data_IF_247600194307
#
_entry.id   IF_247600194307
#
_cell.length_a   1.000
_cell.length_b   1.000
_cell.length_c   1.000
_cell.angle_alpha   90.00
_cell.angle_beta   90.00
_cell.angle_gamma   90.00
#
_symmetry.space_group_name_H-M   'P 1'
#
loop_
_entity.id
_entity.type
_entity.pdbx_description
1 polymer ?
#
# COMPACT_ATOMS: atom_id res chain seq x y z
N UNK A 1 -42.83 22.40 -13.84
CA UNK A 1 -42.06 21.32 -13.97
C UNK A 1 -40.46 21.91 -14.44
N UNK A 2 -39.71 22.24 -13.16
CA UNK A 2 -38.63 23.05 -12.95
C UNK A 2 -37.46 22.06 -13.64
N UNK A 3 -36.43 22.52 -14.83
CA UNK A 3 -35.31 22.28 -15.24
C UNK A 3 -34.31 21.95 -14.48
N UNK A 4 -33.73 20.71 -14.25
CA UNK A 4 -32.51 20.56 -13.17
C UNK A 4 -31.18 21.29 -13.72
N UNK A 5 -30.84 22.14 -12.83
CA UNK A 5 -29.76 23.23 -12.97
C UNK A 5 -28.60 22.56 -13.51
N UNK A 6 -28.23 23.30 -14.83
CA UNK A 6 -26.55 22.50 -15.10
C UNK A 6 -25.73 22.69 -14.46
N UNK A 7 -24.97 21.45 -13.60
CA UNK A 7 -23.91 22.15 -12.93
C UNK A 7 -22.27 21.24 -14.45
N UNK A 8 -21.50 21.99 -14.37
CA UNK A 8 -20.73 21.80 -15.10
C UNK A 8 -19.72 20.94 -14.97
N UNK A 9 -19.72 19.65 -14.36
CA UNK A 9 -19.30 18.48 -14.33
C UNK A 9 -20.58 17.27 -13.95
N UNK A 10 -20.61 16.26 -15.29
CA UNK A 10 -21.92 15.90 -15.31
C UNK A 10 -22.42 14.92 -14.03
N UNK A 11 -21.96 14.75 -12.90
CA UNK A 11 -22.71 13.47 -12.27
C UNK A 11 -22.40 14.36 -10.91
N UNK A 12 -22.13 15.28 -10.24
CA UNK A 12 -22.43 15.37 -8.89
C UNK A 12 -24.11 15.66 -8.10
N UNK A 13 -24.80 14.50 -8.10
CA UNK A 13 -25.78 14.31 -7.85
C UNK A 13 -25.63 14.40 -6.32
N UNK A 14 -25.54 14.66 -5.39
CA UNK A 14 -25.36 14.42 -4.24
C UNK A 14 -25.15 16.17 -3.24
N UNK A 15 -26.02 17.00 -3.90
CA UNK A 15 -25.21 18.72 -3.18
C UNK A 15 -25.40 18.66 -1.88
N UNK A 16 -26.18 17.87 -1.05
CA UNK A 16 -26.41 17.81 0.53
C UNK A 16 -25.45 17.29 1.38
N UNK A 17 -25.31 15.93 0.73
CA UNK A 17 -24.75 14.43 1.61
C UNK A 17 -24.00 13.31 0.81
N UNK A 18 -22.56 13.95 1.12
CA UNK A 18 -21.68 13.04 0.26
C UNK A 18 -21.70 12.15 1.27
N UNK A 19 -21.13 10.65 0.60
CA UNK A 19 -20.47 9.63 1.28
C UNK A 19 -19.57 9.85 2.41
N UNK A 20 -19.61 9.54 3.31
CA UNK A 20 -18.52 9.45 4.28
C UNK A 20 -17.74 8.83 4.24
N UNK A 21 -16.50 9.49 4.41
CA UNK A 21 -15.39 8.38 5.11
C UNK A 21 -15.40 6.91 5.53
N UNK A 22 -14.92 5.77 5.06
CA UNK A 22 -15.16 4.68 5.62
C UNK A 22 -14.46 4.39 7.18
N UNK A 23 -14.67 3.98 8.13
CA UNK A 23 -13.79 4.35 9.46
C UNK A 23 -13.01 3.21 9.58
N UNK A 24 -11.71 3.47 9.87
CA UNK A 24 -10.42 3.13 9.76
C UNK A 24 -10.96 1.87 10.56
N UNK A 25 -10.52 0.43 10.10
CA UNK A 25 -9.92 -0.30 11.27
C UNK A 25 -8.85 -0.74 12.21
N UNK A 26 -9.12 -1.23 13.20
CA UNK A 26 -7.52 -0.81 14.21
C UNK A 26 -6.78 -2.02 13.65
N UNK A 27 -5.40 -1.90 13.85
CA UNK A 27 -4.31 -2.36 13.01
C UNK A 27 -4.45 -3.46 13.85
N UNK A 28 -4.29 -5.07 13.40
CA UNK A 28 -4.34 -6.40 14.45
C UNK A 28 -3.42 -6.39 14.80
N UNK A 29 -3.78 -7.00 16.37
CA UNK A 29 -2.81 -7.45 17.11
C UNK A 29 -1.79 -8.71 16.68
N UNK A 30 -0.58 -8.84 17.22
CA UNK A 30 0.20 -9.70 16.43
C UNK A 30 1.22 -10.11 17.96
N UNK A 31 0.31 -11.12 18.60
CA UNK A 31 0.84 -11.20 20.22
C UNK A 31 1.53 -12.34 20.19
N UNK A 32 2.40 -12.99 19.03
CA UNK A 32 3.09 -14.15 18.81
C UNK A 32 4.62 -13.54 18.46
N UNK A 33 4.74 -12.27 17.97
CA UNK A 33 5.78 -11.42 17.92
C UNK A 33 6.06 -10.62 18.52
N UNK A 34 7.71 -10.22 19.10
CA UNK A 34 8.25 -9.74 20.42
C UNK A 34 8.80 -8.52 19.16
N UNK A 35 8.75 -7.02 20.12
CA UNK A 35 9.27 -6.71 19.37
C UNK A 35 10.74 -6.77 18.23
N UNK A 36 11.67 -7.14 18.94
CA UNK A 36 12.80 -8.11 18.02
C UNK A 36 12.31 -9.30 16.89
N UNK A 37 11.44 -9.98 17.16
CA UNK A 37 10.85 -10.61 15.51
C UNK A 37 10.42 -9.75 14.67
N UNK A 38 9.74 -8.97 15.36
CA UNK A 38 8.68 -7.60 14.38
C UNK A 38 10.05 -6.88 13.70
N UNK A 39 11.09 -6.51 14.41
CA UNK A 39 12.34 -6.10 13.38
C UNK A 39 13.32 -6.78 12.63
N UNK A 40 13.11 -8.32 13.13
CA UNK A 40 13.86 -8.97 12.51
C UNK A 40 12.70 -9.82 10.76
N UNK A 41 11.23 -9.23 10.96
CA UNK A 41 10.72 -9.63 9.88
C UNK A 41 10.53 -8.52 8.74
N UNK A 42 11.20 -7.29 9.35
CA UNK A 42 10.73 -6.04 8.27
C UNK A 42 12.96 -6.35 7.39
N UNK A 43 13.93 -6.82 8.31
CA UNK A 43 15.31 -7.08 7.97
C UNK A 43 15.15 -8.21 7.16
N UNK A 44 14.20 -9.10 7.26
CA UNK A 44 14.52 -10.32 6.15
C UNK A 44 12.97 -9.68 5.22
N UNK A 45 12.39 -8.67 4.69
CA UNK A 45 12.03 -8.35 3.85
C UNK A 45 12.69 -7.28 3.00
N UNK A 46 13.96 -6.70 3.23
CA UNK A 46 14.68 -5.76 2.50
C UNK A 46 15.71 -6.89 2.26
N UNK A 47 16.54 -8.24 2.50
CA UNK A 47 17.56 -8.46 2.43
C UNK A 47 16.58 -9.42 1.19
N UNK A 48 15.39 -10.12 1.77
CA UNK A 48 15.05 -11.50 0.52
C UNK A 48 13.63 -11.59 -0.63
N UNK A 49 13.67 -10.49 -0.07
CA UNK A 49 12.01 -9.77 -0.78
C UNK A 49 12.22 -8.77 -1.30
N UNK A 50 12.53 -7.41 -0.67
CA UNK A 50 12.39 -6.51 -1.96
C UNK A 50 13.56 -6.28 -2.80
N UNK A 51 14.99 -7.08 -2.34
CA UNK A 51 15.80 -7.07 -3.27
C UNK A 51 15.27 -7.33 -4.87
N UNK A 52 14.09 -7.97 -4.91
CA UNK A 52 13.67 -8.71 -6.64
C UNK A 52 12.76 -7.84 -7.13
N UNK A 53 12.14 -6.72 -6.58
CA UNK A 53 11.16 -6.09 -6.69
C UNK A 53 11.34 -4.52 -6.83
N UNK A 54 12.25 -3.87 -6.09
CA UNK A 54 12.78 -2.47 -5.51
C UNK A 54 11.51 -1.96 -5.04
N UNK A 55 10.46 -2.68 -4.58
CA UNK A 55 8.92 -1.57 -4.25
C UNK A 55 9.37 -0.83 -3.48
N UNK A 56 9.91 -0.75 -2.31
CA UNK A 56 9.76 0.02 -1.07
C UNK A 56 11.32 0.62 -0.89
N UNK A 57 11.55 1.80 -1.00
CA UNK A 57 13.21 2.54 -0.41
C UNK A 57 13.57 1.94 1.25
N UNK A 58 14.81 1.18 0.85
CA UNK A 58 14.99 0.67 2.30
C UNK A 58 15.38 1.90 3.42
N UNK A 59 15.98 2.46 3.42
CA UNK A 59 16.81 3.89 4.02
C UNK A 59 15.56 4.51 4.33
N UNK A 60 14.33 5.20 3.48
CA UNK A 60 13.45 5.99 3.42
C UNK A 60 12.76 5.26 4.60
N UNK A 61 12.24 3.78 4.16
CA UNK A 61 11.56 2.83 5.05
C UNK A 61 11.86 2.74 6.67
N UNK A 62 13.15 2.63 6.86
CA UNK A 62 13.26 2.09 8.01
C UNK A 62 13.61 3.57 8.76
N UNK A 63 13.59 5.08 8.31
CA UNK A 63 13.68 6.29 8.83
C UNK A 63 12.18 6.41 9.15
N UNK A 64 11.41 6.15 8.31
CA UNK A 64 10.04 6.44 8.79
C UNK A 64 9.45 5.45 9.97
N UNK A 65 9.75 4.20 10.01
CA UNK A 65 9.88 3.50 10.97
C UNK A 65 10.31 4.16 11.89
N UNK A 66 11.06 4.03 12.42
CA UNK A 66 11.88 4.94 13.52
C UNK A 66 11.36 6.43 13.91
N UNK A 67 10.71 7.11 12.85
CA UNK A 67 9.80 7.87 12.95
C UNK A 67 8.55 7.46 13.84
N UNK A 68 8.20 6.76 13.30
CA UNK A 68 6.87 6.47 13.93
C UNK A 68 6.23 5.28 15.31
N UNK A 69 7.37 4.34 15.40
CA UNK A 69 8.28 4.25 17.03
C UNK A 69 8.33 5.21 17.90
N UNK A 70 8.98 5.93 17.91
CA UNK A 70 9.14 6.99 18.59
C UNK A 70 7.98 8.18 18.74
N UNK A 71 7.22 8.44 17.61
CA UNK A 71 5.70 9.15 17.63
C UNK A 71 4.36 8.59 18.62
N UNK A 72 4.78 6.94 18.26
CA UNK A 72 4.21 6.05 19.18
C UNK A 72 4.01 6.13 20.82
N UNK A 73 4.81 6.33 20.96
CA UNK A 73 5.44 6.96 22.57
C UNK A 73 4.63 8.61 22.96
N UNK A 74 4.14 9.23 22.28
CA UNK A 74 4.06 10.59 22.73
C UNK A 74 2.08 10.32 22.12
N UNK A 75 1.42 11.01 22.92
CA UNK A 75 0.42 11.21 23.01
C UNK A 75 -0.17 12.13 21.87
N UNK A 76 0.02 11.68 20.57
CA UNK A 76 -0.35 12.75 19.40
C UNK A 76 -1.82 11.91 18.82
N UNK A 77 -2.79 13.12 18.43
CA UNK A 77 -3.79 12.56 17.22
C UNK A 77 -3.36 11.79 15.95
N UNK A 78 -4.09 10.50 16.31
CA UNK A 78 -4.09 9.45 15.16
C UNK A 78 -4.11 10.05 13.90
N UNK A 79 -3.23 10.47 12.95
CA UNK A 79 -3.23 11.23 11.83
C UNK A 79 -3.49 10.06 10.58
N UNK A 80 -4.21 10.44 9.34
CA UNK A 80 -4.72 9.12 8.64
C UNK A 80 -3.56 8.58 7.61
N UNK A 81 -1.92 9.69 7.35
CA UNK A 81 -1.22 9.38 7.29
C UNK A 81 -0.37 8.27 7.88
N UNK A 82 -0.63 7.86 9.12
CA UNK A 82 0.51 6.67 10.22
C UNK A 82 -0.34 5.65 9.61
N UNK A 83 -1.69 5.36 9.81
CA UNK A 83 -2.83 4.26 9.03
C UNK A 83 -2.24 3.89 7.63
N UNK A 84 -1.85 4.62 6.74
CA UNK A 84 -1.11 4.19 5.14
C UNK A 84 0.28 3.95 5.58
N UNK A 85 0.89 4.47 6.27
CA UNK A 85 2.42 3.97 6.37
C UNK A 85 1.74 2.40 7.55
N UNK A 86 1.40 2.49 8.72
CA UNK A 86 1.00 1.04 9.30
C UNK A 86 -0.14 -0.11 7.93
N UNK A 87 -0.13 0.42 7.16
CA UNK A 87 -0.92 -0.26 5.87
C UNK A 87 0.22 -1.29 4.97
N UNK A 88 1.20 -0.06 4.83
CA UNK A 88 2.70 -0.86 4.07
C UNK A 88 3.29 -1.40 5.63
N UNK A 89 3.61 -1.34 6.35
CA UNK A 89 4.15 -2.54 7.36
C UNK A 89 3.27 -3.52 7.50
N UNK A 90 2.10 -3.82 7.95
CA UNK A 90 1.04 -5.04 7.62
C UNK A 90 1.60 -5.34 6.82
N UNK A 91 1.53 -5.37 5.12
CA UNK A 91 2.14 -6.31 3.87
C UNK A 91 3.54 -6.24 3.99
N UNK A 92 4.40 -5.17 4.63
CA UNK A 92 5.82 -6.18 4.87
C UNK A 92 5.80 -7.52 5.95
N UNK A 93 5.02 -7.16 6.69
CA UNK A 93 5.00 -8.27 7.72
C UNK A 93 4.50 -9.62 7.49
N UNK A 94 3.28 -9.30 6.68
CA UNK A 94 2.81 -10.65 6.05
C UNK A 94 3.22 -11.05 4.75
N UNK A 95 4.32 -10.32 4.01
CA UNK A 95 5.17 -11.06 3.10
C UNK A 95 6.10 -11.99 3.83
N UNK A 96 6.81 -11.51 5.20
CA UNK A 96 8.20 -11.53 5.59
C UNK A 96 7.53 -13.03 6.33
N UNK A 97 6.60 -13.24 7.22
CA UNK A 97 5.66 -14.21 7.87
C UNK A 97 5.75 -15.19 7.10
N UNK A 98 4.88 -15.21 5.58
CA UNK A 98 4.62 -16.06 4.82
C UNK A 98 6.11 -16.67 4.55
N UNK A 99 6.97 -15.78 3.81
CA UNK A 99 8.20 -16.77 3.17
C UNK A 99 9.14 -17.38 4.64
N UNK A 100 9.17 -16.58 5.52
CA UNK A 100 9.99 -17.46 6.84
C UNK A 100 9.26 -18.42 7.45
N UNK A 101 8.05 -18.50 7.27
CA UNK A 101 7.25 -19.75 7.66
C UNK A 101 7.46 -20.81 6.95
N UNK A 102 7.28 -20.77 5.18
CA UNK A 102 7.31 -21.72 4.49
C UNK A 102 8.88 -21.96 4.08
N UNK A 103 9.89 -21.52 4.70
CA UNK A 103 11.55 -22.08 4.82
C UNK A 103 11.98 -22.76 5.62
N UNK A 104 10.77 -22.98 6.73
CA UNK A 104 11.31 -23.83 8.11
C UNK A 104 11.06 -25.47 7.88
N UNK A 105 11.85 -26.14 8.35
CA UNK A 105 12.60 -27.36 7.96
C UNK A 105 11.32 -28.01 8.86
N UNK A 106 10.71 -27.74 9.74
CA UNK A 106 9.91 -28.28 10.66
C UNK A 106 8.38 -27.74 9.61
N UNK A 107 8.38 -27.55 8.91
CA UNK A 107 6.81 -26.92 8.11
C UNK A 107 6.27 -25.58 8.47
N UNK A 108 5.71 -24.95 8.16
CA UNK A 108 4.84 -23.70 9.15
C UNK A 108 4.06 -23.90 10.11
N UNK A 109 4.36 -22.73 10.65
CA UNK A 109 3.00 -22.82 12.19
C UNK A 109 2.40 -21.98 11.62
N UNK A 110 0.76 -22.87 11.98
CA UNK A 110 -0.39 -22.32 11.50
C UNK A 110 -0.80 -20.66 12.18
N UNK A 111 -0.61 -20.70 13.18
CA UNK A 111 -0.55 -19.52 14.40
C UNK A 111 -0.52 -18.22 13.71
N UNK A 112 0.98 -17.84 13.28
CA UNK A 112 1.54 -17.65 12.48
C UNK A 112 0.83 -16.76 10.82
N UNK A 113 0.82 -18.16 10.62
CA UNK A 113 -0.06 -17.72 8.79
C UNK A 113 -1.21 -17.22 9.46
N UNK A 114 -1.99 -17.31 10.27
CA UNK A 114 -3.62 -16.90 10.85
C UNK A 114 -3.44 -15.35 11.43
N UNK A 115 -2.61 -14.54 12.04
CA UNK A 115 -1.59 -13.54 11.72
C UNK A 115 -0.92 -12.88 10.54
N UNK A 116 -0.62 -13.91 9.85
CA UNK A 116 -0.25 -13.05 8.12
C UNK A 116 -1.54 -13.10 7.71
N UNK A 117 -2.33 -13.86 7.80
CA UNK A 117 -3.69 -13.47 6.73
C UNK A 117 -4.74 -12.50 7.55
N UNK A 118 -4.66 -12.25 9.22
CA UNK A 118 -5.15 -10.66 9.49
C UNK A 118 -4.56 -10.02 9.10
N UNK A 119 -3.31 -9.88 9.14
CA UNK A 119 -2.27 -8.43 8.58
C UNK A 119 -3.27 -8.14 7.26
N UNK A 120 -2.79 -8.98 6.08
CA UNK A 120 -3.02 -8.89 4.63
C UNK A 120 -4.67 -8.29 4.57
N UNK A 121 -5.57 -8.88 5.28
CA UNK A 121 -7.22 -8.32 5.39
C UNK A 121 -6.81 -6.80 6.08
N UNK A 122 -6.20 -6.46 6.82
CA UNK A 122 -6.44 -5.53 7.26
C UNK A 122 -5.73 -4.20 5.97
N UNK A 123 -4.65 -4.92 5.92
CA UNK A 123 -4.34 -3.76 4.78
C UNK A 123 -4.68 -3.93 3.40
N UNK A 124 -5.47 -4.85 3.12
CA UNK A 124 -5.94 -5.09 1.90
C UNK A 124 -7.54 -4.35 1.72
N UNK A 125 -7.83 -4.21 3.01
CA UNK A 125 -9.28 -3.45 3.08
C UNK A 125 -8.62 -1.66 3.22
N UNK A 126 -7.76 -1.65 3.82
CA UNK A 126 -6.84 -0.26 3.83
C UNK A 126 -6.59 0.44 2.91
N UNK A 127 -6.10 0.14 1.92
CA UNK A 127 -5.91 0.43 0.69
C UNK A 127 -7.33 0.62 -0.13
N UNK A 128 -7.81 -0.42 -0.11
CA UNK A 128 -10.11 0.08 -0.99
C UNK A 128 -9.77 1.55 0.26
N UNK A 129 -10.28 1.60 0.98
CA UNK A 129 -10.72 2.92 1.54
C UNK A 129 -9.59 4.15 1.11
N UNK A 130 -8.50 4.36 1.21
CA UNK A 130 -7.61 4.98 0.86
C UNK A 130 -7.34 5.03 -0.74
N UNK A 131 -7.65 4.10 -1.86
CA UNK A 131 -8.09 4.16 -3.11
C UNK A 131 -9.28 4.93 -3.26
N UNK A 132 -10.09 4.94 -2.75
CA UNK A 132 -10.93 6.10 -2.84
C UNK A 132 -11.32 7.32 -2.48
N UNK A 133 -10.15 7.63 -1.55
CA UNK A 133 -10.56 9.69 -1.33
C UNK A 133 -8.82 9.51 -1.51
N UNK A 134 -7.99 9.15 -1.75
CA UNK A 134 -6.55 9.75 -1.89
C UNK A 134 -6.10 9.01 -3.16
N UNK A 135 -5.01 9.92 -3.73
CA UNK A 135 -3.95 9.44 -4.64
C UNK A 135 -2.48 9.85 -3.97
N UNK A 136 -1.66 8.60 -3.88
CA UNK A 136 -0.78 8.86 -3.27
C UNK A 136 0.01 7.63 -4.33
N UNK A 137 2.05 8.14 -4.09
CA UNK A 137 2.94 7.12 -4.46
C UNK A 137 2.46 5.80 -3.86
N UNK A 138 2.52 6.07 -2.29
CA UNK A 138 2.53 5.12 -1.37
C UNK A 138 1.34 4.14 -1.55
N UNK A 139 0.13 4.72 -1.94
CA UNK A 139 -0.94 3.59 -2.26
C UNK A 139 -0.37 2.87 -3.12
N UNK A 140 0.03 3.21 -4.60
CA UNK A 140 0.62 2.30 -5.57
C UNK A 140 1.31 1.25 -4.89
N UNK A 141 2.46 1.94 -4.21
CA UNK A 141 3.53 0.66 -3.90
C UNK A 141 2.70 -0.34 -2.48
N UNK A 142 1.70 0.43 -2.11
CA UNK A 142 1.07 -0.95 -1.30
C UNK A 142 0.20 -1.79 -2.29
N UNK A 143 -0.55 -1.22 -2.82
CA UNK A 143 -1.13 -2.42 -4.06
C UNK A 143 -0.33 -3.25 -5.00
N UNK A 144 0.98 -2.70 -5.47
CA UNK A 144 2.33 -3.65 -5.96
C UNK A 144 2.40 -4.87 -4.56
N UNK A 145 2.80 -4.17 -3.63
CA UNK A 145 3.02 -5.38 -1.99
C UNK A 145 1.64 -5.87 -2.12
N UNK A 146 0.18 -5.87 -2.19
CA UNK A 146 -0.66 -6.75 -1.74
C UNK A 146 -0.83 -7.39 -3.23
N UNK A 147 -0.29 -7.42 -4.45
CA UNK A 147 -0.25 -8.19 -5.74
C UNK A 147 0.64 -9.31 -5.46
N UNK A 148 1.70 -8.60 -4.75
CA UNK A 148 2.88 -9.93 -4.37
C UNK A 148 2.48 -11.22 -3.63
N UNK A 149 2.12 -10.66 -2.58
CA UNK A 149 1.12 -11.62 -1.54
C UNK A 149 0.19 -12.38 -2.35
N UNK A 150 -0.41 -11.59 -3.07
CA UNK A 150 -1.59 -12.87 -3.54
C UNK A 150 -1.08 -13.41 -4.63
N UNK A 151 -0.37 -12.97 -5.27
CA UNK A 151 0.36 -13.77 -6.52
C UNK A 151 1.38 -15.55 -5.59
N UNK A 152 2.01 -15.20 -4.76
CA UNK A 152 2.68 -16.05 -3.98
C UNK A 152 0.98 -16.72 -2.81
N UNK A 153 -0.09 -16.15 -2.26
CA UNK A 153 -0.93 -17.08 -1.99
C UNK A 153 -1.33 -17.84 -3.35
N UNK A 154 -1.15 -17.44 -4.41
CA UNK A 154 -1.81 -18.59 -6.13
C UNK A 154 -3.34 -18.24 -6.27
N UNK A 155 -3.46 -16.91 -5.82
CA UNK A 155 -5.13 -16.10 -5.66
C UNK A 155 -4.72 -15.47 -7.39
N UNK A 156 -5.01 -16.46 -8.58
CA UNK A 156 -4.64 -15.54 -9.64
C UNK A 156 -5.79 -14.33 -9.95
N UNK A 157 -6.67 -14.45 -10.13
CA UNK A 157 -7.81 -13.77 -10.56
C UNK A 157 -7.74 -12.26 -10.02
N UNK A 158 -7.58 -12.62 -8.32
CA UNK A 158 -7.48 -11.49 -7.01
C UNK A 158 -6.35 -10.85 -7.63
N UNK A 159 -5.27 -11.54 -8.18
CA UNK A 159 -3.90 -10.83 -8.13
C UNK A 159 -3.98 -9.63 -9.49
N UNK A 160 -4.54 -10.77 -10.62
CA UNK A 160 -4.93 -9.83 -11.49
C UNK A 160 -5.66 -8.20 -11.43
N UNK A 161 -6.19 -8.60 -11.17
CA UNK A 161 -7.08 -7.29 -10.06
C UNK A 161 -6.86 -6.04 -9.27
N UNK A 162 -6.06 -6.83 -8.31
CA UNK A 162 -4.90 -5.98 -7.73
C UNK A 162 -3.98 -5.51 -8.22
N UNK A 163 -3.22 -6.03 -9.11
CA UNK A 163 -2.15 -5.45 -10.23
C UNK A 163 -3.12 -4.20 -11.30
N UNK A 164 -4.06 -4.43 -11.76
CA UNK A 164 -4.69 -3.74 -12.02
C UNK A 164 -5.12 -2.44 -11.60
N UNK A 165 -5.43 -2.39 -10.20
CA UNK A 165 -5.81 -1.15 -9.76
C UNK A 165 -4.70 -0.56 -9.31
N UNK A 166 -3.34 -0.75 -9.19
CA UNK A 166 -1.91 -0.56 -9.14
C UNK A 166 -2.07 0.68 -10.30
N UNK A 167 -2.35 0.09 -11.72
CA UNK A 167 -1.82 0.88 -12.85
C UNK A 167 -3.19 1.72 -13.24
N UNK A 168 -4.28 1.59 -12.53
CA UNK A 168 -5.00 2.77 -12.39
C UNK A 168 -4.87 3.86 -11.52
N UNK A 169 -4.38 3.37 -10.31
CA UNK A 169 -3.90 4.29 -9.74
C UNK A 169 -3.00 5.28 -10.28
N UNK A 170 -1.88 4.47 -11.32
CA UNK A 170 -0.71 5.16 -11.85
C UNK A 170 -1.40 5.99 -13.03
N UNK A 171 -2.45 5.77 -13.66
CA UNK A 171 -2.73 6.69 -14.49
C UNK A 171 -3.81 7.70 -14.09
N UNK A 172 -4.32 7.39 -12.45
CA UNK A 172 -5.31 8.42 -12.05
C UNK A 172 -4.29 9.97 -12.28
N UNK A 173 -3.15 9.42 -11.31
CA UNK A 173 -1.86 10.45 -11.45
C UNK A 173 -1.34 10.98 -12.30
N UNK A 174 -1.90 10.65 -13.54
CA UNK A 174 -1.57 11.24 -14.61
C UNK A 174 0.13 10.86 -15.21
N UNK A 175 0.63 10.08 -13.97
CA UNK A 175 1.89 8.79 -14.31
C UNK A 175 1.79 8.14 -15.59
N UNK A 176 2.87 8.00 -16.10
CA UNK A 176 3.28 7.13 -17.63
C UNK A 176 2.21 7.84 -19.13
N UNK A 177 1.93 8.85 -18.92
CA UNK A 177 1.58 9.21 -19.68
C UNK A 177 3.02 10.04 -20.32
N UNK A 178 3.03 8.69 -21.39
CA UNK A 178 4.34 9.66 -21.99
C UNK A 178 3.28 10.50 -23.32
N UNK A 179 4.05 11.98 -22.97
CA UNK A 179 4.08 13.16 -23.74
C UNK A 179 4.73 12.52 -25.08
N UNK A 180 4.05 12.57 -26.12
CA UNK A 180 4.39 12.03 -27.60
C UNK A 180 4.87 13.61 -27.16
N UNK A 181 6.37 13.38 -27.68
CA UNK A 181 7.17 14.32 -27.72
C UNK A 181 6.28 15.46 -29.06
N UNK A 182 5.78 16.45 -28.73
CA UNK A 182 5.59 17.65 -29.69
C UNK A 182 6.90 17.69 -30.25
N UNK A 183 6.93 17.68 -31.30
CA UNK A 183 8.64 17.41 -32.69
C UNK A 183 8.82 19.03 -32.38
N UNK A 184 9.29 19.83 -31.66
CA UNK A 184 9.86 21.26 -31.08
C UNK A 184 10.50 21.33 -30.05
N UNK A 185 11.65 20.74 -29.54
CA UNK A 185 12.48 20.73 -28.70
C UNK A 185 13.86 20.52 -29.00
N UNK A 186 14.98 22.17 -29.12
CA UNK A 186 15.84 21.56 -29.79
C UNK A 186 17.28 20.68 -29.11
N UNK A 187 18.01 20.26 -29.63
CA UNK A 187 18.86 18.70 -29.41
C UNK A 187 19.69 19.18 -28.04
N UNK A 188 19.86 20.90 -27.54
CA UNK A 188 20.68 20.94 -26.84
C UNK A 188 19.98 21.01 -25.23
N UNK A 189 18.30 20.53 -25.13
CA UNK A 189 17.53 20.18 -23.71
C UNK A 189 17.92 18.86 -23.68
N UNK A 190 17.84 17.61 -24.74
CA UNK A 190 18.29 15.86 -24.51
C UNK A 190 19.75 16.18 -23.75
N UNK A 191 21.25 16.67 -23.88
CA UNK A 191 22.05 16.33 -23.82
C UNK A 191 22.37 17.00 -22.46
N UNK A 192 21.24 17.35 -21.26
CA UNK A 192 21.30 17.96 -19.93
C UNK A 192 21.20 17.62 -19.04
N UNK A 193 19.94 15.84 -19.45
CA UNK A 193 19.57 15.02 -18.51
C UNK A 193 20.06 13.52 -18.43
#
# INVERSE_FOLDING_TARGET
VDCPRTQLYGWNLSRCHYQRAETIPMFPDMPDFDEKDKANLVDHFFAEINHLFALLHESVFREQLRLFLQLNSQPLPKTNRAALFLTILALVYALSIRFTEFMKVKGPNMENLTTEDRLFKYAFRMLLIFSVEWESFEIVQGWQLATLCLRISHKQSSFSNTLSQAINMVKLMGLGRFVAKSSDHHTYEILKA
#
